data_IF_015508708181
#
_entry.id   IF_015508708181
#
_cell.length_a   1.000
_cell.length_b   1.000
_cell.length_c   1.000
_cell.angle_alpha   90.00
_cell.angle_beta   90.00
_cell.angle_gamma   90.00
#
_symmetry.space_group_name_H-M   'P 1'
#
loop_
_entity.id
_entity.type
_entity.pdbx_description
1 polymer ?
#
# COMPACT_ATOMS: atom_id res chain seq x y z
N UNK A 1 -69.64 -52.37 -13.07
CA UNK A 1 -69.71 -51.04 -14.14
C UNK A 1 -68.89 -50.25 -13.66
N UNK A 2 -68.31 -49.44 -14.21
CA UNK A 2 -67.67 -48.24 -13.88
C UNK A 2 -66.45 -47.62 -12.86
N UNK A 3 -65.78 -47.05 -13.87
CA UNK A 3 -64.80 -46.19 -13.70
C UNK A 3 -63.88 -45.35 -12.40
N UNK A 4 -62.88 -45.44 -12.08
CA UNK A 4 -62.05 -44.35 -11.57
C UNK A 4 -60.66 -43.99 -10.98
N UNK A 5 -59.62 -44.45 -11.47
CA UNK A 5 -58.58 -43.66 -11.92
C UNK A 5 -57.65 -43.22 -11.01
N UNK A 6 -56.24 -43.55 -11.38
CA UNK A 6 -54.99 -43.02 -10.64
C UNK A 6 -54.78 -41.78 -10.19
N UNK A 7 -53.93 -41.55 -9.14
CA UNK A 7 -52.85 -40.96 -9.09
C UNK A 7 -51.35 -40.95 -8.19
N UNK A 8 -50.56 -41.01 -8.54
CA UNK A 8 -49.11 -40.95 -7.35
C UNK A 8 -48.47 -40.02 -6.92
N UNK A 9 -48.07 -39.74 -5.60
CA UNK A 9 -46.87 -38.69 -5.73
C UNK A 9 -46.34 -38.97 -4.41
N UNK A 10 -45.08 -39.44 -4.49
CA UNK A 10 -43.62 -39.17 -3.41
C UNK A 10 -43.70 -37.55 -3.24
N UNK A 11 -43.39 -37.12 -2.36
CA UNK A 11 -42.40 -36.25 -2.14
C UNK A 11 -41.58 -36.21 -0.99
N UNK A 12 -40.39 -36.52 -1.01
CA UNK A 12 -39.17 -36.23 -0.26
C UNK A 12 -38.90 -34.54 -0.56
N UNK A 13 -38.97 -33.73 0.60
CA UNK A 13 -38.61 -32.78 0.47
C UNK A 13 -37.23 -32.16 1.27
N UNK A 14 -36.39 -32.38 0.71
CA UNK A 14 -35.02 -31.97 1.12
C UNK A 14 -34.82 -30.76 1.07
N UNK A 15 -34.47 -30.00 2.26
CA UNK A 15 -34.03 -28.42 2.25
C UNK A 15 -32.73 -28.20 1.57
N UNK A 16 -33.00 -28.11 1.09
CA UNK A 16 -31.26 -27.27 0.46
C UNK A 16 -31.21 -25.67 1.12
N UNK A 17 -30.41 -25.89 2.60
CA UNK A 17 -29.88 -24.42 2.72
C UNK A 17 -28.94 -23.91 2.17
N UNK A 18 -29.17 -23.23 0.94
CA UNK A 18 -28.30 -22.15 0.34
C UNK A 18 -27.80 -21.02 1.48
N UNK A 19 -26.75 -21.50 1.79
CA UNK A 19 -25.74 -19.92 2.39
C UNK A 19 -24.79 -19.23 1.84
N UNK A 20 -26.15 -18.15 1.10
CA UNK A 20 -25.46 -16.80 0.16
C UNK A 20 -24.18 -16.19 1.36
N UNK A 21 -22.85 -16.68 0.85
CA UNK A 21 -21.89 -16.02 1.61
C UNK A 21 -21.63 -14.83 0.50
N UNK A 22 -22.41 -13.72 0.74
CA UNK A 22 -22.45 -12.26 0.86
C UNK A 22 -20.25 -11.82 0.84
N UNK A 23 -19.57 -11.83 -0.33
CA UNK A 23 -18.73 -11.49 -0.25
C UNK A 23 -18.30 -10.35 -0.80
N UNK A 24 -18.27 -9.26 0.35
CA UNK A 24 -18.12 -7.82 0.51
C UNK A 24 -17.27 -7.91 -0.32
N UNK A 25 -17.42 -7.15 -1.39
CA UNK A 25 -16.76 -6.65 -3.13
C UNK A 25 -15.85 -4.97 -2.10
N UNK A 26 -14.40 -5.54 -2.43
CA UNK A 26 -13.34 -4.33 -1.74
C UNK A 26 -13.72 -3.62 -3.21
N UNK A 27 -13.70 -2.08 -2.48
CA UNK A 27 -14.19 -0.82 -4.00
C UNK A 27 -12.80 -0.78 -3.75
N UNK A 28 -11.99 -0.51 -4.88
CA UNK A 28 -10.92 0.15 -5.66
C UNK A 28 -11.26 2.04 -5.22
N UNK A 29 -9.90 2.01 -4.45
CA UNK A 29 -9.42 3.28 -3.65
C UNK A 29 -8.04 3.82 -4.54
N UNK A 30 -8.31 5.17 -3.83
CA UNK A 30 -6.77 5.71 -3.61
C UNK A 30 -6.64 6.72 -2.28
N UNK A 31 -5.67 6.67 -1.75
CA UNK A 31 -5.36 7.79 -0.61
C UNK A 31 -3.57 8.89 -1.00
N UNK A 32 -3.91 9.91 -0.70
CA UNK A 32 -2.82 10.93 -0.86
C UNK A 32 -2.09 11.17 0.14
N UNK A 33 -0.62 11.21 0.49
CA UNK A 33 -0.28 11.59 1.91
C UNK A 33 0.61 12.10 1.51
N UNK A 34 0.83 12.62 2.55
CA UNK A 34 2.72 13.69 2.50
C UNK A 34 3.22 13.71 3.88
N UNK A 35 4.62 13.86 3.88
CA UNK A 35 5.41 14.09 5.11
C UNK A 35 6.77 15.16 4.82
N UNK A 36 7.15 15.62 5.79
CA UNK A 36 8.00 16.58 5.74
C UNK A 36 9.75 15.70 6.06
N UNK A 37 10.37 15.59 4.74
CA UNK A 37 11.11 14.58 5.20
C UNK A 37 12.23 14.97 6.29
N UNK A 38 13.10 14.12 6.84
CA UNK A 38 13.72 15.03 7.98
C UNK A 38 15.15 15.52 7.49
N UNK A 39 15.97 16.32 8.28
CA UNK A 39 17.51 16.69 7.53
C UNK A 39 18.43 15.82 8.25
N UNK A 40 19.37 14.97 7.28
CA UNK A 40 20.23 14.55 7.66
C UNK A 40 21.59 15.18 8.09
N UNK A 41 22.20 15.07 8.98
CA UNK A 41 23.29 16.03 9.77
C UNK A 41 24.43 15.02 10.04
N UNK A 42 24.20 13.43 10.12
CA UNK A 42 25.24 12.32 10.25
C UNK A 42 25.65 11.62 9.14
N UNK A 43 26.64 11.36 8.94
CA UNK A 43 26.55 10.29 7.73
C UNK A 43 26.72 9.00 8.74
N UNK A 44 26.13 8.02 7.61
CA UNK A 44 25.91 7.27 7.86
C UNK A 44 25.00 6.78 9.09
N UNK A 45 23.88 7.42 9.21
CA UNK A 45 22.85 7.34 10.16
C UNK A 45 21.68 7.45 8.94
N UNK A 46 20.88 6.36 9.37
CA UNK A 46 19.50 6.35 9.00
C UNK A 46 18.52 7.17 9.43
N UNK A 47 18.15 8.23 8.60
CA UNK A 47 16.85 9.15 9.14
C UNK A 47 15.40 8.61 8.80
N UNK A 48 14.46 8.58 9.18
CA UNK A 48 12.87 7.88 8.74
C UNK A 48 11.84 9.20 9.08
N UNK A 49 10.92 8.62 8.10
CA UNK A 49 9.94 9.59 8.33
C UNK A 49 8.51 8.86 7.73
N UNK A 50 8.07 8.69 8.74
CA UNK A 50 6.55 7.75 8.38
C UNK A 50 5.43 8.60 8.05
N UNK A 51 5.18 8.26 6.46
CA UNK A 51 3.80 8.40 6.19
C UNK A 51 2.48 8.38 6.85
N UNK A 52 1.86 9.27 6.92
CA UNK A 52 0.19 8.82 7.84
C UNK A 52 -0.56 8.29 6.81
N UNK A 53 -1.10 7.32 7.41
CA UNK A 53 -2.35 6.60 6.41
C UNK A 53 -3.89 8.13 6.38
N UNK A 54 -4.33 7.95 5.47
CA UNK A 54 -5.48 9.10 5.51
C UNK A 54 -6.61 7.89 4.82
N UNK A 55 -7.61 8.56 5.79
CA UNK A 55 -8.88 7.92 5.36
C UNK A 55 -8.61 6.44 6.30
N UNK A 56 -9.88 5.49 5.69
CA UNK A 56 -9.76 4.00 6.47
C UNK A 56 -9.52 3.42 5.40
N UNK A 57 -8.65 3.37 4.74
CA UNK A 57 -8.10 2.58 3.83
C UNK A 57 -8.58 0.51 4.26
N UNK A 58 -9.14 -0.37 3.69
CA UNK A 58 -9.45 -1.73 3.96
C UNK A 58 -7.88 -2.29 4.35
N UNK A 59 -8.27 -3.03 5.53
CA UNK A 59 -7.04 -3.74 5.69
C UNK A 59 -6.72 -5.28 4.88
N UNK A 60 -7.70 -5.24 4.38
CA UNK A 60 -7.84 -7.08 3.11
C UNK A 60 -7.54 -6.31 1.81
N UNK A 61 -7.42 -4.96 1.38
CA UNK A 61 -7.42 -4.27 0.04
C UNK A 61 -6.07 -4.60 -0.33
N UNK A 62 -6.09 -5.02 -1.86
CA UNK A 62 -4.72 -5.13 -2.18
C UNK A 62 -4.36 -3.95 -2.91
N UNK A 63 -2.74 -3.28 -2.60
CA UNK A 63 -2.56 -2.19 -3.11
C UNK A 63 -2.30 -2.61 -5.03
N UNK A 64 -2.35 -2.08 -5.86
CA UNK A 64 -2.27 -2.32 -7.25
C UNK A 64 -0.62 -1.71 -7.75
N UNK A 65 -0.63 -0.46 -7.01
CA UNK A 65 0.88 0.37 -7.19
C UNK A 65 0.59 1.39 -6.80
N UNK A 66 1.92 2.12 -6.23
CA UNK A 66 2.09 3.65 -5.57
C UNK A 66 3.22 4.07 -6.16
N UNK A 67 2.34 5.53 -6.33
CA UNK A 67 3.38 6.69 -6.83
C UNK A 67 4.05 7.42 -5.78
N UNK A 68 5.12 8.31 -5.93
CA UNK A 68 5.43 8.82 -5.01
C UNK A 68 6.50 10.43 -5.64
N UNK A 69 6.12 11.44 -4.66
CA UNK A 69 7.18 12.30 -4.69
C UNK A 69 7.85 12.36 -3.61
N UNK A 70 9.40 12.83 -3.80
CA UNK A 70 10.45 13.35 -2.67
C UNK A 70 10.98 14.08 -3.13
N UNK A 71 11.87 15.18 -2.39
CA UNK A 71 12.51 16.41 -2.46
C UNK A 71 13.68 16.21 -1.33
N UNK A 72 14.78 17.03 -1.92
CA UNK A 72 15.81 17.78 -0.87
C UNK A 72 16.39 18.63 -1.40
N UNK A 73 16.70 19.98 -0.80
CA UNK A 73 17.53 20.88 -1.09
C UNK A 73 18.75 20.73 -1.67
N UNK A 74 18.84 21.02 -2.87
CA UNK A 74 19.84 20.87 -4.14
C UNK A 74 20.11 19.08 -4.71
N UNK A 75 21.02 18.27 -4.95
CA UNK A 75 21.81 17.36 -5.38
C UNK A 75 22.43 16.79 -4.45
N UNK A 76 22.24 16.14 -2.95
CA UNK A 76 23.80 15.99 -2.25
C UNK A 76 24.17 14.50 -3.39
N UNK A 77 25.94 14.51 -3.08
CA UNK A 77 26.29 13.63 -3.29
C UNK A 77 26.17 12.44 -2.23
N UNK A 78 26.66 10.94 -2.47
CA UNK A 78 26.16 9.97 -1.42
C UNK A 78 24.69 9.82 -0.96
N UNK A 79 23.64 10.58 -1.20
CA UNK A 79 22.48 10.15 -0.28
C UNK A 79 21.76 9.10 -1.52
N UNK A 80 21.33 8.50 -0.17
CA UNK A 80 20.23 6.97 -0.33
C UNK A 80 19.14 7.20 0.36
N UNK A 81 17.67 7.27 -0.88
CA UNK A 81 16.16 7.24 -0.15
C UNK A 81 16.08 6.12 -1.00
N UNK A 82 15.21 5.60 0.41
CA UNK A 82 14.25 4.56 0.12
C UNK A 82 12.76 4.86 0.39
N UNK A 83 11.77 4.17 -0.58
CA UNK A 83 10.35 4.16 0.43
C UNK A 83 10.01 2.76 0.27
N UNK A 84 10.10 3.16 1.93
CA UNK A 84 9.40 1.34 2.70
C UNK A 84 7.94 1.18 2.96
N UNK A 85 7.49 -0.06 3.29
CA UNK A 85 6.55 -0.41 3.88
C UNK A 85 6.11 -1.47 4.80
N UNK A 86 6.14 -0.46 6.49
CA UNK A 86 6.01 -1.66 7.47
C UNK A 86 7.59 -1.93 8.02
N UNK A 87 8.51 -1.87 7.28
CA UNK A 87 9.42 -2.04 7.77
C UNK A 87 10.87 -2.20 6.96
N UNK A 88 12.43 -1.99 6.95
CA UNK A 88 13.06 -1.50 6.13
C UNK A 88 13.22 -2.81 5.07
N UNK A 89 12.86 -4.08 5.15
CA UNK A 89 13.13 -5.61 4.65
C UNK A 89 12.27 -4.84 3.58
N UNK A 90 11.14 -4.32 3.17
CA UNK A 90 9.87 -4.07 2.39
C UNK A 90 10.29 -2.86 1.57
N UNK A 91 11.53 -2.58 1.25
CA UNK A 91 11.62 -1.28 0.63
C UNK A 91 11.91 -0.90 -1.23
N UNK A 92 11.75 0.08 -1.85
CA UNK A 92 12.48 0.18 -2.99
C UNK A 92 13.40 1.14 -2.97
N UNK A 93 14.50 1.09 -3.21
CA UNK A 93 15.69 2.07 -3.81
C UNK A 93 14.93 3.36 -4.60
N UNK A 94 14.84 4.64 -4.21
CA UNK A 94 14.27 5.63 -4.48
C UNK A 94 15.22 6.72 -5.15
N UNK A 95 16.18 6.49 -4.74
CA UNK A 95 17.65 7.59 -4.11
C UNK A 95 17.78 8.54 -6.14
N UNK A 96 17.19 7.83 -7.41
CA UNK A 96 17.83 8.57 -8.72
C UNK A 96 16.46 9.05 -8.77
N UNK A 97 15.16 8.67 -8.30
CA UNK A 97 13.93 8.95 -9.12
C UNK A 97 12.57 9.43 -8.29
N UNK A 98 12.93 11.18 -8.02
CA UNK A 98 12.21 12.03 -7.03
C UNK A 98 11.02 12.06 -7.80
N UNK A 99 10.40 11.16 -8.81
CA UNK A 99 8.86 10.72 -8.83
C UNK A 99 8.90 9.65 -10.02
N UNK A 100 8.17 8.79 -9.52
CA UNK A 100 7.90 7.91 -10.44
C UNK A 100 6.55 6.47 -9.79
N UNK A 101 6.04 5.56 -9.80
CA UNK A 101 5.31 4.47 -9.73
C UNK A 101 6.17 3.39 -9.97
N UNK A 102 5.02 2.53 -8.85
CA UNK A 102 5.85 0.96 -9.07
C UNK A 102 4.85 0.07 -8.34
N UNK A 103 5.25 -1.12 -8.78
CA UNK A 103 3.91 -2.15 -8.29
C UNK A 103 4.64 -3.25 -7.62
N UNK A 104 5.75 -2.80 -6.94
CA UNK A 104 6.76 -3.86 -5.95
C UNK A 104 6.14 -3.94 -4.61
N UNK A 105 5.19 -3.04 -4.65
CA UNK A 105 4.34 -3.06 -2.72
C UNK A 105 2.64 -3.62 -3.48
N UNK A 106 2.58 -4.78 -4.66
CA UNK A 106 1.09 -5.33 -5.36
C UNK A 106 0.81 -6.29 -3.90
N UNK A 107 -0.05 -6.30 -3.87
CA UNK A 107 -1.18 -7.51 -3.20
C UNK A 107 -0.80 -6.84 -1.57
N UNK A 108 0.23 -6.56 -1.11
CA UNK A 108 0.33 -5.42 0.49
C UNK A 108 -1.19 -4.81 0.59
N UNK A 109 -0.73 -4.70 2.12
CA UNK A 109 -2.37 -3.95 2.56
C UNK A 109 -2.12 -2.48 2.61
N UNK A 110 -3.29 -1.47 1.77
CA UNK A 110 -3.18 -0.32 1.90
C UNK A 110 -3.51 0.22 3.10
N UNK A 111 -3.71 -0.28 4.34
CA UNK A 111 -3.75 0.27 5.60
C UNK A 111 -2.33 -0.17 6.28
N UNK A 112 -1.47 -0.63 5.88
CA UNK A 112 0.04 -0.76 5.97
C UNK A 112 0.92 0.64 5.98
N UNK A 113 1.21 1.30 7.07
CA UNK A 113 2.10 2.57 6.94
C UNK A 113 3.49 2.33 5.82
N UNK A 114 3.71 3.57 4.94
CA UNK A 114 4.91 4.04 4.35
C UNK A 114 5.77 4.73 5.05
N UNK A 115 6.98 5.16 5.05
CA UNK A 115 8.19 5.51 5.86
C UNK A 115 9.00 5.83 3.87
N UNK A 116 9.30 6.96 4.59
CA UNK A 116 10.79 7.18 3.80
C UNK A 116 12.08 7.23 4.72
N UNK A 117 13.03 6.02 3.96
CA UNK A 117 14.43 6.07 4.47
C UNK A 117 15.63 6.56 4.21
N UNK A 118 16.26 7.61 4.97
CA UNK A 118 17.43 8.73 4.05
C UNK A 118 18.87 8.42 5.30
N UNK A 119 19.49 8.23 4.00
CA UNK A 119 21.12 8.34 4.78
C UNK A 119 21.86 8.51 3.47
N UNK A 120 23.29 9.24 4.17
CA UNK A 120 24.33 9.99 3.22
C UNK A 120 25.48 8.54 4.08
N UNK A 121 26.07 8.21 2.91
CA UNK A 121 27.12 7.38 2.90
C UNK A 121 28.69 8.53 3.70
N UNK A 122 29.66 7.57 3.51
CA UNK A 122 31.12 7.98 4.30
C UNK A 122 30.93 8.95 3.44
N UNK A 123 31.39 8.88 2.31
CA UNK A 123 31.35 10.24 1.23
C UNK A 123 30.63 11.19 0.76
N UNK A 124 29.43 10.97 1.02
CA UNK A 124 28.77 12.27 0.74
C UNK A 124 28.68 13.56 1.31
N UNK A 125 27.69 14.66 1.07
CA UNK A 125 27.71 15.71 1.73
C UNK A 125 26.55 15.55 2.89
N UNK A 126 26.92 16.29 4.04
CA UNK A 126 25.76 16.60 5.02
C UNK A 126 25.96 18.26 5.00
N UNK A 127 25.01 18.86 6.13
CA UNK A 127 23.58 18.65 5.92
C UNK A 127 23.14 18.50 4.68
N UNK A 128 22.13 17.25 4.57
CA UNK A 128 20.69 17.56 3.55
C UNK A 128 19.76 18.04 4.08
N UNK A 129 19.39 18.88 3.81
CA UNK A 129 17.57 19.09 4.44
C UNK A 129 16.57 18.94 3.28
N UNK A 130 15.78 17.70 4.29
CA UNK A 130 15.16 17.34 3.52
C UNK A 130 13.72 17.80 3.46
N UNK A 131 12.94 18.05 1.97
CA UNK A 131 11.65 18.39 1.66
C UNK A 131 10.87 17.86 1.84
N UNK A 132 9.28 18.26 1.59
CA UNK A 132 8.06 17.63 1.33
C UNK A 132 8.38 16.47 0.11
N UNK A 133 7.85 15.43 0.94
CA UNK A 133 7.32 13.83 0.36
C UNK A 133 6.13 13.65 -0.03
N UNK A 134 5.91 12.93 -0.66
CA UNK A 134 4.19 12.50 -1.25
C UNK A 134 4.59 10.97 -1.16
N UNK A 135 3.32 10.39 -1.11
CA UNK A 135 3.08 8.75 -1.88
C UNK A 135 1.78 9.01 -2.36
N UNK A 136 1.22 8.29 -3.59
CA UNK A 136 -0.53 7.84 -3.57
C UNK A 136 -0.59 6.46 -4.10
N UNK A 137 -1.34 6.01 -3.10
CA UNK A 137 -1.35 4.54 -2.77
C UNK A 137 -2.78 4.24 -3.54
N UNK A 138 -2.63 3.04 -4.64
CA UNK A 138 -3.67 2.82 -5.06
C UNK A 138 -3.77 1.23 -4.68
N UNK A 139 -5.64 1.12 -4.79
CA UNK A 139 -5.58 -0.58 -4.34
C UNK A 139 -6.97 -1.02 -4.76
N UNK A 140 -7.31 -2.28 -4.91
CA UNK A 140 -8.42 -2.60 -5.00
C UNK A 140 -8.78 -3.94 -4.22
#
# INVERSE_FOLDING_TARGET
MKRKSVFTRLALGGALLAASLSQAAIAAGSYTSSVVLPSVYARNFLETADVPVKGNPPANGAITYVSWTWNVAGYPQGLSVYLCQGSTSNCVDVSRTRRMSTEVFKGKSPAQPFFFAMRVGSGGTVPVSGQQAQVIVNWQ
#
